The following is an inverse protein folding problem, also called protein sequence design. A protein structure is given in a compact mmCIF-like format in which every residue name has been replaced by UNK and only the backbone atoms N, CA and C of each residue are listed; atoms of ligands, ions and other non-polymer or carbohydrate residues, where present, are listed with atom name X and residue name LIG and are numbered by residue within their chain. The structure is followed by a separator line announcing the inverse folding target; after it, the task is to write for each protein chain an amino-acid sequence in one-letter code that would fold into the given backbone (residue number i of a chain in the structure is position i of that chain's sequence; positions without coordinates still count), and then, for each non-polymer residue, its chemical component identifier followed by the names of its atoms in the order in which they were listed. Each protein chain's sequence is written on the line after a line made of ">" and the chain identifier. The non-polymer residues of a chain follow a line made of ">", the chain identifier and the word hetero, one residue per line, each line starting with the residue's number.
data_IF_854751363268
#
_entry.id   IF_854751363268
#
_cell.length_a   1.000
_cell.length_b   1.000
_cell.length_c   1.000
_cell.angle_alpha   90.00
_cell.angle_beta   90.00
_cell.angle_gamma   90.00
#
_symmetry.space_group_name_H-M   'P 1'
#
loop_
_entity.id
_entity.type
_entity.pdbx_description
1 polymer ?
#
# COMPACT_ATOMS: atom_id res chain seq x y z
N UNK A 1 9.56 10.76 -4.12
CA UNK A 1 9.29 9.75 -5.85
C UNK A 1 9.15 8.44 -5.69
N UNK A 2 10.05 7.95 -4.63
CA UNK A 2 10.22 6.20 -4.47
C UNK A 2 8.38 5.91 -4.17
N UNK A 3 7.82 6.25 -3.64
CA UNK A 3 6.01 6.20 -2.94
C UNK A 3 5.73 6.02 -4.33
N UNK A 4 5.67 6.55 -5.22
CA UNK A 4 5.13 6.90 -6.41
C UNK A 4 5.12 6.11 -7.37
N UNK A 5 6.63 5.29 -7.62
CA UNK A 5 7.63 4.60 -8.69
C UNK A 5 6.86 2.98 -8.02
N UNK A 6 7.05 2.84 -6.91
CA UNK A 6 7.01 1.56 -6.68
C UNK A 6 5.53 1.63 -6.32
N UNK A 7 4.93 2.07 -5.42
CA UNK A 7 3.32 1.87 -5.46
C UNK A 7 2.26 2.79 -6.14
N UNK A 8 2.67 3.55 -6.87
CA UNK A 8 1.48 4.47 -7.79
C UNK A 8 1.80 4.05 -9.18
N UNK A 9 2.44 3.16 -9.50
CA UNK A 9 2.70 2.99 -11.05
C UNK A 9 4.02 4.06 -11.53
N UNK A 10 4.11 4.72 -11.41
CA UNK A 10 5.43 6.03 -11.24
C UNK A 10 4.58 6.73 -12.59
N UNK A 11 5.54 6.76 -13.58
CA UNK A 11 5.24 8.52 -14.49
C UNK A 11 4.27 7.54 -15.37
N UNK A 12 3.39 6.53 -15.63
CA UNK A 12 2.40 6.03 -15.89
C UNK A 12 0.87 6.99 -16.17
N UNK A 13 -0.16 7.35 -16.98
CA UNK A 13 -1.14 8.47 -16.50
C UNK A 13 -1.97 7.48 -15.80
N UNK A 14 -3.11 8.07 -14.89
CA UNK A 14 -4.17 6.57 -14.37
C UNK A 14 -5.19 6.46 -14.50
N UNK A 15 -4.99 5.24 -14.88
CA UNK A 15 -5.95 4.63 -15.65
C UNK A 15 -6.89 3.45 -14.84
N UNK A 16 -8.34 3.69 -15.00
CA UNK A 16 -9.34 3.05 -14.47
C UNK A 16 -9.90 2.40 -15.14
N UNK A 17 -9.91 0.88 -15.56
CA UNK A 17 -10.25 0.02 -16.44
C UNK A 17 -9.64 0.21 -18.25
N UNK A 18 -10.93 0.56 -18.65
CA UNK A 18 -10.79 1.26 -20.11
C UNK A 18 -10.17 2.74 -20.12
N UNK A 19 -10.16 3.67 -18.94
CA UNK A 19 -10.17 5.04 -19.02
C UNK A 19 -8.96 5.39 -18.81
N UNK A 20 -8.27 5.74 -19.21
CA UNK A 20 -7.12 6.33 -19.40
C UNK A 20 -7.15 7.94 -19.53
N UNK A 21 -6.84 8.82 -18.16
CA UNK A 21 -6.53 10.21 -18.03
C UNK A 21 -5.62 10.35 -18.94
N UNK A 22 -5.98 10.52 -20.57
CA UNK A 22 -4.58 10.98 -21.46
C UNK A 22 -4.82 12.68 -21.23
N UNK A 23 -3.85 13.28 -21.67
CA UNK A 23 -3.95 15.02 -21.76
C UNK A 23 -3.88 15.02 -23.38
N UNK A 24 -4.61 14.94 -23.92
CA UNK A 24 -4.65 15.05 -25.69
C UNK A 24 -3.88 16.36 -25.80
N UNK A 25 -3.15 17.31 -25.34
CA UNK A 25 -2.57 18.64 -25.47
C UNK A 25 -0.84 18.35 -25.29
N UNK A 26 -0.54 17.44 -24.66
CA UNK A 26 0.68 17.23 -24.49
C UNK A 26 1.77 15.71 -25.34
N UNK A 27 2.31 15.79 -25.56
CA UNK A 27 3.28 15.03 -26.06
C UNK A 27 3.70 13.92 -25.27
N UNK A 28 3.02 12.95 -25.67
CA UNK A 28 3.39 11.25 -24.63
C UNK A 28 4.69 11.69 -23.58
N UNK A 29 6.05 11.80 -24.56
CA UNK A 29 7.16 12.11 -23.53
C UNK A 29 6.68 12.88 -22.23
N UNK A 30 6.39 14.22 -22.44
CA UNK A 30 6.00 15.44 -21.34
C UNK A 30 4.80 14.74 -20.48
N UNK A 31 4.02 14.06 -20.99
CA UNK A 31 2.83 13.28 -20.27
C UNK A 31 3.01 13.44 -18.75
N UNK A 32 3.97 11.48 -19.18
CA UNK A 32 4.09 10.57 -18.22
C UNK A 32 4.84 11.97 -17.10
N UNK A 33 6.25 12.55 -17.21
CA UNK A 33 6.93 13.56 -16.37
C UNK A 33 5.89 14.54 -15.43
N UNK A 34 4.62 14.90 -15.99
CA UNK A 34 3.58 15.73 -15.49
C UNK A 34 2.87 15.07 -14.42
N UNK A 35 2.52 13.95 -15.01
CA UNK A 35 1.59 12.47 -14.02
C UNK A 35 2.84 12.51 -13.13
N UNK A 36 4.00 12.08 -12.49
CA UNK A 36 4.58 11.81 -12.03
C UNK A 36 4.87 13.29 -11.04
N UNK A 37 5.30 14.41 -11.74
CA UNK A 37 5.29 15.64 -10.68
C UNK A 37 3.35 15.30 -9.91
N UNK A 38 2.79 15.53 -10.82
CA UNK A 38 1.76 15.58 -9.82
C UNK A 38 1.24 14.56 -8.50
N UNK A 39 1.86 13.58 -9.39
CA UNK A 39 1.73 12.41 -8.10
C UNK A 39 2.73 13.17 -6.55
N UNK A 40 3.85 13.25 -7.32
CA UNK A 40 4.40 13.75 -5.84
C UNK A 40 4.40 15.02 -4.91
N UNK A 41 3.33 15.74 -5.95
CA UNK A 41 3.16 17.23 -5.96
C UNK A 41 1.70 16.65 -4.34
N UNK A 42 0.82 15.82 -4.51
CA UNK A 42 -0.15 15.17 -3.76
C UNK A 42 0.46 15.08 -2.76
N UNK A 43 1.55 13.82 -2.58
CA UNK A 43 2.13 13.15 -1.77
C UNK A 43 2.66 14.58 -0.90
N UNK A 44 3.75 15.15 -1.45
CA UNK A 44 4.01 16.39 -0.19
C UNK A 44 3.21 17.38 0.30
N UNK A 45 2.19 17.40 -0.36
CA UNK A 45 0.47 18.48 0.08
C UNK A 45 0.70 17.26 1.42
N UNK A 46 0.11 16.06 1.38
CA UNK A 46 -0.23 15.15 2.47
C UNK A 46 0.74 15.20 3.23
N UNK A 47 2.17 15.43 3.03
CA UNK A 47 3.13 15.24 4.72
C UNK A 47 3.36 17.31 5.32
N UNK A 48 3.12 17.59 4.50
CA UNK A 48 3.06 18.87 4.70
C UNK A 48 1.28 19.08 6.20
N UNK A 49 0.32 18.53 5.38
CA UNK A 49 -0.78 18.17 5.91
C UNK A 49 -1.05 17.44 7.49
N UNK A 50 0.18 16.07 7.23
CA UNK A 50 0.33 15.24 8.36
C UNK A 50 1.21 16.36 9.53
N UNK A 51 1.93 17.01 9.00
CA UNK A 51 2.56 17.41 10.15
C UNK A 51 2.13 18.17 10.40
N UNK A 52 1.22 19.44 9.96
CA UNK A 52 -0.09 20.34 10.76
C UNK A 52 -0.87 19.30 11.25
N UNK A 53 -1.09 18.74 11.26
CA UNK A 53 -2.58 17.98 11.88
C UNK A 53 -2.35 16.78 13.22
N UNK A 54 -0.86 16.41 13.14
CA UNK A 54 -0.34 15.52 14.32
C UNK A 54 0.02 16.06 15.39
N UNK A 55 -0.38 15.82 16.28
CA UNK A 55 0.51 16.28 17.88
C UNK A 55 1.27 15.74 17.66
N UNK A 56 2.72 16.03 18.36
CA UNK A 56 3.77 15.26 18.37
C UNK A 56 4.01 14.34 18.96
N UNK A 57 4.27 12.90 18.76
CA UNK A 57 4.14 11.38 19.34
C UNK A 57 5.28 11.37 19.98
N UNK A 58 4.83 10.89 21.58
CA UNK A 58 6.70 10.36 22.52
C UNK A 58 7.32 9.26 22.03
N UNK A 59 8.16 9.32 22.14
CA UNK A 59 9.54 7.81 21.37
C UNK A 59 8.85 7.06 21.78
N UNK A 60 8.36 6.30 22.98
CA UNK A 60 7.87 5.37 23.70
C UNK A 60 6.44 4.98 23.02
N UNK A 61 5.76 5.94 22.65
CA UNK A 61 4.45 5.66 21.53
C UNK A 61 4.89 5.42 19.89
N UNK A 62 6.07 6.00 19.48
CA UNK A 62 6.34 5.69 18.34
C UNK A 62 7.30 4.15 17.67
N UNK A 63 7.58 3.84 19.34
CA UNK A 63 8.21 2.63 19.38
C UNK A 63 7.32 1.42 19.28
N UNK A 64 6.17 1.80 20.20
CA UNK A 64 5.06 0.65 20.32
C UNK A 64 4.72 0.48 19.23
N UNK A 65 4.07 1.34 18.34
CA UNK A 65 3.51 1.72 16.82
C UNK A 65 4.16 0.84 16.28
N UNK A 66 6.00 1.32 15.87
CA UNK A 66 6.82 0.40 15.08
C UNK A 66 6.72 -0.63 15.10
N UNK A 67 7.09 -1.58 16.41
CA UNK A 67 7.32 -3.04 16.57
C UNK A 67 6.09 -4.05 17.41
N UNK A 68 5.01 -3.17 17.81
CA UNK A 68 3.92 -3.97 18.03
C UNK A 68 3.14 -4.26 17.27
N UNK A 69 2.60 -3.21 16.10
CA UNK A 69 1.91 -2.97 15.36
C UNK A 69 2.14 -3.19 13.98
N UNK A 70 3.47 -2.24 13.34
CA UNK A 70 3.50 -2.09 12.32
C UNK A 70 4.59 -3.76 11.68
N UNK A 71 5.48 -4.11 12.41
CA UNK A 71 6.10 -5.37 12.12
C UNK A 71 5.18 -6.44 12.01
N UNK A 72 4.49 -6.78 12.48
CA UNK A 72 3.85 -8.05 13.01
C UNK A 72 2.49 -7.85 11.52
N UNK A 73 2.09 -6.39 10.91
CA UNK A 73 0.81 -6.57 10.23
C UNK A 73 1.89 -6.63 8.80
N UNK A 74 2.99 -5.62 8.54
CA UNK A 74 3.93 -6.20 6.96
C UNK A 74 4.14 -7.82 6.95
N UNK A 75 4.19 -8.42 8.07
CA UNK A 75 4.94 -9.89 7.61
C UNK A 75 3.36 -10.41 7.70
N UNK A 76 2.25 -10.00 8.42
CA UNK A 76 0.77 -11.15 8.19
C UNK A 76 0.20 -10.84 6.91
N UNK A 77 0.88 -9.05 5.92
CA UNK A 77 0.19 -9.08 5.00
C UNK A 77 1.29 -9.57 4.14
N UNK A 78 2.87 -9.64 3.88
CA UNK A 78 3.57 -11.07 3.53
C UNK A 78 3.10 -12.28 3.08
N UNK A 79 2.42 -12.72 4.54
CA UNK A 79 2.37 -14.01 4.13
C UNK A 79 1.11 -14.36 3.38
N UNK A 80 -0.41 -13.37 3.37
CA UNK A 80 -1.47 -13.26 2.80
C UNK A 80 -1.09 -13.15 1.18
N UNK A 81 0.01 -12.43 0.93
CA UNK A 81 -0.02 -12.51 -0.65
C UNK A 81 1.08 -13.81 -0.91
N UNK A 82 1.94 -14.45 -0.57
CA UNK A 82 2.40 -15.65 -0.56
C UNK A 82 1.50 -16.74 -0.65
N UNK A 83 0.29 -16.90 0.20
CA UNK A 83 -0.46 -17.56 0.02
C UNK A 83 -1.82 -17.63 -0.85
N UNK A 84 -1.71 -16.75 -1.54
CA UNK A 84 -2.49 -16.36 -2.48
C UNK A 84 -2.04 -16.41 -3.93
N UNK A 85 -0.52 -16.10 -3.83
CA UNK A 85 0.51 -16.54 -4.97
C UNK A 85 0.60 -18.76 -5.41
N UNK A 86 0.37 -18.62 -4.43
CA UNK A 86 0.58 -20.03 -4.39
C UNK A 86 -0.75 -20.70 -4.67
N UNK A 87 -1.76 -20.54 -4.00
CA UNK A 87 -2.90 -21.10 -4.43
C UNK A 87 -3.36 -20.58 -5.82
N UNK A 88 -3.22 -19.60 -6.56
CA UNK A 88 -3.05 -18.95 -7.78
C UNK A 88 -2.04 -19.73 -9.08
N UNK A 89 -1.24 -20.36 -8.52
CA UNK A 89 -0.78 -21.14 -9.19
C UNK A 89 -1.25 -22.99 -8.90
N UNK A 90 -1.65 -23.16 -8.19
CA UNK A 90 -2.14 -24.82 -7.84
C UNK A 90 -3.22 -24.70 -8.43
N UNK A 91 -4.59 -23.87 -9.20
CA UNK A 91 -5.89 -23.64 -9.41
C UNK A 91 -6.49 -23.79 -8.46
N UNK A 92 -6.20 -23.46 -7.38
CA UNK A 92 -7.31 -23.46 -6.30
C UNK A 92 -8.21 -21.82 -5.98
N UNK A 93 -9.46 -22.46 -5.41
CA UNK A 93 -10.55 -21.46 -5.69
C UNK A 93 -9.61 -20.20 -4.39
N UNK A 94 -9.80 -19.19 -5.07
CA UNK A 94 -9.13 -18.27 -4.62
C UNK A 94 -9.84 -17.34 -3.25
N UNK A 95 -10.84 -17.70 -3.74
CA UNK A 95 -12.21 -16.53 -2.62
C UNK A 95 -11.95 -17.44 -0.77
N UNK A 96 -11.44 -19.11 -1.14
CA UNK A 96 -12.06 -20.14 -0.01
C UNK A 96 -10.11 -19.84 0.69
N UNK A 97 -9.23 -19.82 -0.34
CA UNK A 97 -7.85 -19.26 0.23
C UNK A 97 -7.71 -17.87 0.98
N UNK A 98 -8.56 -17.44 0.36
CA UNK A 98 -8.48 -15.80 0.96
C UNK A 98 -8.73 -15.80 2.11
N UNK A 99 -9.95 -16.14 2.05
CA UNK A 99 -10.82 -16.14 3.26
C UNK A 99 -10.24 -17.10 4.56
N UNK A 100 -9.39 -18.66 4.05
CA UNK A 100 -8.63 -19.15 5.25
C UNK A 100 -7.43 -18.13 5.70
N UNK A 101 -6.64 -17.84 4.69
CA UNK A 101 -5.67 -16.89 5.47
C UNK A 101 -5.85 -16.05 6.14
N UNK A 102 -6.91 -14.90 6.08
CA UNK A 102 -7.46 -13.98 6.60
C UNK A 102 -7.71 -14.84 7.61
N UNK A 103 -8.52 -15.81 8.18
CA UNK A 103 -9.11 -16.14 9.66
C UNK A 103 -8.06 -16.53 10.24
N UNK A 104 -6.41 -17.07 9.52
CA UNK A 104 -5.45 -17.93 10.08
C UNK A 104 -4.92 -16.58 10.89
N UNK A 105 -4.83 -15.56 9.57
CA UNK A 105 -4.05 -13.59 10.46
C UNK A 105 -4.75 -13.24 11.46
N UNK A 106 -5.71 -13.09 11.34
CA UNK A 106 -6.63 -12.67 12.55
C UNK A 106 -6.64 -13.74 13.59
N UNK A 107 -6.55 -15.15 13.91
CA UNK A 107 -6.36 -15.82 15.06
C UNK A 107 -4.79 -15.83 15.37
N UNK A 108 -4.38 -15.63 14.46
CA UNK A 108 -2.34 -15.53 15.10
C UNK A 108 -2.92 -14.44 16.06
N UNK A 109 -2.95 -12.79 15.41
CA UNK A 109 -3.37 -11.47 15.43
C UNK A 109 -3.63 -11.49 17.04
N UNK A 110 -4.71 -12.18 17.11
CA UNK A 110 -5.50 -12.31 18.36
C UNK A 110 -4.97 -13.34 19.77
N UNK A 111 -4.15 -14.25 19.53
CA UNK A 111 -3.49 -14.86 20.26
C UNK A 111 -2.29 -14.19 20.52
N UNK A 112 -1.18 -13.01 19.68
CA UNK A 112 -0.11 -12.47 20.23
C UNK A 112 -1.06 -10.92 21.12
N UNK A 113 -2.34 -11.04 20.91
CA UNK A 113 -2.83 -9.67 22.09
C UNK A 113 -2.96 -10.24 23.02
N UNK A 114 -3.59 -11.77 23.53
CA UNK A 114 -4.04 -13.07 24.40
C UNK A 114 -2.47 -13.16 25.64
N UNK A 115 -1.22 -13.24 24.84
CA UNK A 115 -0.13 -13.33 25.53
C UNK A 115 0.86 -12.19 26.15
#
# INVERSE_FOLDING_TARGET
>A
ALIVTLFFGGPQPIAIGNFVFDIPLLPNALEGTFWLLAKILVFLYMYIWFRATLPRLRYDQLMDLGWKLLIPASLGWFMLLAAQRLARQNGWNIVLVTGGSIAVLVICYLLMQAA
#
